data_IF_413373818865
#
_entry.id   IF_413373818865
#
_cell.length_a   1.000
_cell.length_b   1.000
_cell.length_c   1.000
_cell.angle_alpha   90.00
_cell.angle_beta   90.00
_cell.angle_gamma   90.00
#
_symmetry.space_group_name_H-M   'P 1'
#
loop_
_entity.id
_entity.type
_entity.pdbx_description
1 polymer ?
#
# COMPACT_ATOMS: atom_id res chain seq x y z
N UNK A 1 0.61 19.51 39.63
CA UNK A 1 1.69 18.77 37.92
C UNK A 1 1.39 17.67 37.94
N UNK A 2 0.70 16.69 39.43
CA UNK A 2 0.70 15.55 38.78
C UNK A 2 -0.41 14.94 37.64
N UNK A 3 -1.52 15.71 37.81
CA UNK A 3 -3.02 15.36 36.98
C UNK A 3 -2.45 15.57 35.47
N UNK A 4 -1.81 16.77 35.37
CA UNK A 4 -1.76 17.62 33.95
C UNK A 4 -0.71 16.43 33.18
N UNK A 5 0.57 15.72 34.02
CA UNK A 5 1.10 15.06 33.19
C UNK A 5 0.44 13.75 32.97
N UNK A 6 -0.52 13.31 33.90
CA UNK A 6 -1.52 12.25 33.27
C UNK A 6 -2.02 12.21 32.46
N UNK A 7 -2.52 13.44 32.08
CA UNK A 7 -3.77 13.88 30.91
C UNK A 7 -2.80 14.14 29.72
N UNK A 8 -1.46 14.43 29.57
CA UNK A 8 -0.70 14.66 28.76
C UNK A 8 -0.20 13.00 27.95
N UNK A 9 -0.05 12.10 28.55
CA UNK A 9 0.63 10.73 29.10
C UNK A 9 -1.11 10.34 28.39
N UNK A 10 -2.07 10.50 28.52
CA UNK A 10 -3.06 9.66 27.60
C UNK A 10 -3.80 10.31 26.41
N UNK A 11 -2.95 11.66 26.13
CA UNK A 11 -3.59 12.00 25.46
C UNK A 11 -2.32 12.08 23.81
N UNK A 12 -1.00 11.73 24.53
CA UNK A 12 -0.32 10.93 23.41
C UNK A 12 -0.54 9.42 23.01
N UNK A 13 -1.07 8.76 23.94
CA UNK A 13 -1.31 6.98 23.72
C UNK A 13 -2.47 6.56 22.70
N UNK A 14 -3.61 7.76 22.06
CA UNK A 14 -4.55 7.53 21.36
C UNK A 14 -3.91 7.70 19.72
N UNK A 15 -3.03 8.37 19.59
CA UNK A 15 -2.34 8.70 18.51
C UNK A 15 -1.18 7.56 17.87
N UNK A 16 -1.22 6.72 18.68
CA UNK A 16 -0.69 5.12 18.24
C UNK A 16 -1.67 4.30 17.66
N UNK A 17 -2.69 4.68 17.79
CA UNK A 17 -3.91 3.57 16.97
C UNK A 17 -4.44 3.22 16.03
N UNK A 18 -4.06 4.27 15.28
CA UNK A 18 -4.69 4.13 13.79
C UNK A 18 -3.74 4.64 12.71
N UNK A 19 -2.72 3.38 12.44
CA UNK A 19 -2.23 3.62 11.32
C UNK A 19 -3.07 3.29 10.03
N UNK A 20 -3.40 4.28 9.22
CA UNK A 20 -4.40 4.64 8.57
C UNK A 20 -3.70 4.83 6.94
N UNK A 21 -4.15 4.60 5.94
CA UNK A 21 -3.82 5.03 4.45
C UNK A 21 -3.38 6.52 4.06
N UNK A 22 -2.71 6.88 4.16
CA UNK A 22 -2.81 8.37 3.87
C UNK A 22 -2.89 8.51 2.37
N UNK A 23 -4.03 8.51 1.70
CA UNK A 23 -4.47 8.89 0.12
C UNK A 23 -3.71 10.10 -0.69
N UNK A 24 -3.66 10.68 0.62
CA UNK A 24 -2.97 12.01 -0.42
C UNK A 24 -1.41 11.44 -1.07
N UNK A 25 -0.83 10.04 -0.73
CA UNK A 25 0.26 9.80 -0.92
C UNK A 25 -0.05 8.72 -2.66
N UNK A 26 -1.64 8.92 -3.04
CA UNK A 26 -2.03 7.32 -3.97
C UNK A 26 -2.87 7.97 -4.90
N UNK A 27 -2.29 9.00 -5.50
CA UNK A 27 -3.11 10.31 -6.51
C UNK A 27 -2.98 9.74 -8.06
N UNK A 28 -1.33 9.80 -8.11
CA UNK A 28 -1.11 10.09 -9.96
C UNK A 28 0.05 8.63 -9.83
N UNK A 29 -0.77 7.44 -10.30
CA UNK A 29 -0.13 6.44 -10.62
C UNK A 29 0.78 6.26 -11.69
N UNK A 30 0.71 7.40 -12.67
CA UNK A 30 1.28 7.28 -13.79
C UNK A 30 2.82 8.13 -13.49
N UNK A 31 2.89 9.21 -12.43
CA UNK A 31 3.81 9.86 -12.78
C UNK A 31 5.04 9.13 -11.59
N UNK A 32 3.96 8.33 -10.62
CA UNK A 32 4.94 7.69 -9.65
C UNK A 32 5.51 6.36 -10.26
N UNK A 33 4.85 5.82 -11.28
CA UNK A 33 5.34 4.89 -11.89
C UNK A 33 6.43 5.17 -12.80
N UNK A 34 6.83 6.41 -12.97
CA UNK A 34 7.92 7.14 -14.00
C UNK A 34 8.88 7.10 -12.92
N UNK A 35 8.71 7.81 -12.22
CA UNK A 35 9.58 8.19 -11.07
C UNK A 35 10.26 6.68 -10.61
N UNK A 36 9.05 5.57 -10.39
CA UNK A 36 9.71 4.13 -9.96
C UNK A 36 10.41 3.57 -10.96
N UNK A 37 10.68 3.52 -12.52
CA UNK A 37 11.45 3.12 -13.75
C UNK A 37 12.39 4.11 -13.64
N UNK A 38 13.15 5.27 -13.15
CA UNK A 38 13.85 6.80 -13.20
C UNK A 38 14.49 5.88 -12.03
N UNK A 39 14.34 5.09 -11.30
CA UNK A 39 15.04 4.78 -9.61
C UNK A 39 16.08 3.76 -10.21
N UNK A 40 17.21 3.93 -9.54
CA UNK A 40 18.06 2.79 -9.42
C UNK A 40 17.74 1.42 -9.57
N UNK A 41 16.66 1.06 -8.57
CA UNK A 41 15.86 -0.16 -8.06
C UNK A 41 14.40 -0.19 -8.28
N UNK A 42 13.75 0.05 -9.20
CA UNK A 42 12.43 0.49 -9.94
C UNK A 42 11.84 -1.32 -8.93
N UNK A 43 10.66 -0.25 -8.69
CA UNK A 43 9.52 -0.96 -7.14
C UNK A 43 8.49 -0.95 -7.96
N UNK A 44 7.62 -2.41 -7.79
CA UNK A 44 6.27 -2.40 -8.48
C UNK A 44 5.33 -2.26 -6.67
N UNK A 45 3.83 -1.74 -7.24
CA UNK A 45 3.00 -1.70 -5.96
C UNK A 45 2.10 -3.22 -6.04
N UNK A 46 2.19 -3.35 -4.69
CA UNK A 46 1.40 -3.77 -4.12
C UNK A 46 0.68 -3.55 -2.75
N UNK A 47 -0.65 -4.02 -2.80
CA UNK A 47 -1.43 -3.89 -2.05
C UNK A 47 -2.40 -5.16 -0.80
N UNK A 48 -2.49 -5.05 0.14
CA UNK A 48 -3.10 -6.09 1.05
C UNK A 48 -4.64 -6.03 1.11
N UNK A 49 -5.17 -6.56 0.77
CA UNK A 49 -6.63 -6.63 0.58
C UNK A 49 -7.41 -6.62 2.20
N UNK A 50 -8.85 -6.08 2.78
CA UNK A 50 -8.70 -6.61 4.15
C UNK A 50 -9.22 -7.74 3.88
N UNK A 51 -8.77 -8.60 5.17
CA UNK A 51 -8.74 -9.77 5.85
C UNK A 51 -7.83 -10.92 4.89
N UNK A 52 -6.95 -10.48 3.66
CA UNK A 52 -6.00 -11.14 3.49
C UNK A 52 -4.76 -11.15 4.11
N UNK A 53 -4.12 -12.18 4.18
CA UNK A 53 -2.64 -12.57 4.28
C UNK A 53 -1.38 -12.21 3.70
N UNK A 54 -2.06 -11.77 1.91
CA UNK A 54 -0.55 -11.79 1.66
C UNK A 54 -1.24 -10.67 0.85
N UNK A 55 0.53 -10.33 0.24
CA UNK A 55 -0.51 -8.87 -0.99
C UNK A 55 -0.57 -9.41 -2.44
N UNK A 56 -1.48 -8.26 -2.99
CA UNK A 56 -1.81 -8.15 -3.84
C UNK A 56 -1.37 -7.16 -5.45
N UNK A 57 -0.87 -8.12 -6.58
CA UNK A 57 -0.14 -7.05 -7.19
C UNK A 57 -0.49 -6.92 -8.69
N UNK A 58 -1.89 -5.94 -8.73
CA UNK A 58 -3.00 -6.08 -10.23
C UNK A 58 -2.49 -5.54 -11.02
N UNK A 59 -2.87 -5.89 -11.95
CA UNK A 59 -2.07 -5.01 -12.96
C UNK A 59 -1.24 -5.75 -14.27
N UNK A 60 -0.73 -6.78 -12.91
CA UNK A 60 0.63 -7.90 -13.56
C UNK A 60 0.21 -9.58 -14.14
N UNK A 61 0.35 -9.81 -14.97
CA UNK A 61 -0.07 -11.46 -15.15
C UNK A 61 0.69 -12.05 -14.06
N UNK A 62 1.29 -13.48 -14.42
CA UNK A 62 1.82 -14.31 -13.77
C UNK A 62 2.96 -14.63 -14.13
N UNK A 63 3.39 -14.60 -15.22
CA UNK A 63 4.98 -14.87 -15.96
C UNK A 63 5.54 -13.20 -15.63
N UNK A 64 5.19 -12.07 -15.73
CA UNK A 64 5.81 -10.67 -15.21
C UNK A 64 6.43 -10.81 -13.83
N UNK A 65 4.88 -11.37 -12.93
CA UNK A 65 4.73 -11.71 -11.41
C UNK A 65 6.49 -12.40 -11.54
N UNK A 66 6.59 -13.37 -11.98
CA UNK A 66 8.03 -14.25 -11.73
C UNK A 66 8.75 -13.17 -12.02
N UNK A 67 8.96 -13.26 -13.12
CA UNK A 67 10.35 -11.89 -13.51
C UNK A 67 10.15 -10.45 -12.09
N UNK A 68 9.66 -10.44 -11.89
CA UNK A 68 9.60 -9.00 -10.85
C UNK A 68 9.95 -9.66 -9.77
N UNK A 69 9.07 -10.79 -9.18
CA UNK A 69 9.74 -11.01 -8.07
C UNK A 69 11.87 -11.61 -8.18
N UNK A 70 11.96 -11.79 -9.46
CA UNK A 70 13.68 -12.30 -9.09
C UNK A 70 14.44 -11.16 -9.90
N UNK A 71 13.70 -9.91 -10.62
CA UNK A 71 14.66 -8.68 -10.78
C UNK A 71 14.60 -7.10 -10.28
N UNK A 72 13.15 -7.10 -9.44
CA UNK A 72 12.71 -5.98 -9.22
C UNK A 72 12.20 -5.87 -7.51
N UNK A 73 11.94 -4.89 -6.96
CA UNK A 73 11.25 -4.64 -5.41
C UNK A 73 9.71 -4.43 -5.97
N UNK A 74 9.29 -4.81 -5.10
CA UNK A 74 8.07 -4.43 -4.54
C UNK A 74 7.29 -3.66 -3.12
N UNK A 75 6.92 -2.98 -3.50
CA UNK A 75 6.61 -1.57 -2.57
C UNK A 75 4.97 -1.82 -2.21
N UNK A 76 4.81 -2.48 -0.81
CA UNK A 76 3.57 -2.43 0.03
C UNK A 76 2.65 -1.47 0.41
N UNK A 77 1.60 -1.19 -0.37
CA UNK A 77 1.49 0.90 0.03
C UNK A 77 0.40 0.51 1.52
N UNK A 78 0.10 -0.48 1.63
CA UNK A 78 -0.53 -0.65 3.43
C UNK A 78 -0.13 -1.75 4.40
N UNK A 79 1.00 -1.68 4.28
CA UNK A 79 1.78 -2.05 5.08
C UNK A 79 0.94 -2.38 6.64
N UNK A 80 0.77 -1.64 7.00
CA UNK A 80 0.10 -1.93 8.53
C UNK A 80 -1.19 -2.72 8.57
N UNK A 81 -1.85 -2.80 6.93
CA UNK A 81 -2.45 -3.72 7.16
C UNK A 81 -2.00 -5.53 7.91
N UNK A 82 -0.85 -5.58 7.47
CA UNK A 82 -0.25 -6.78 8.24
C UNK A 82 -0.67 -7.34 9.79
N UNK A 83 -0.69 -6.19 10.07
CA UNK A 83 -1.01 -5.82 11.81
C UNK A 83 -2.32 -6.27 12.05
N UNK A 84 -3.24 -5.86 11.25
CA UNK A 84 -5.15 -5.89 11.27
C UNK A 84 -5.28 -7.20 11.82
N UNK A 85 -6.25 -7.71 12.67
CA UNK A 85 -6.72 -8.76 12.83
C UNK A 85 -7.52 -9.52 11.50
N UNK A 86 -6.95 -10.52 11.12
CA UNK A 86 -7.14 -11.25 9.80
C UNK A 86 -9.37 -11.11 9.38
N UNK A 87 -10.01 -11.60 11.32
CA UNK A 87 -11.14 -11.29 11.15
C UNK A 87 -12.08 -10.33 11.08
N UNK A 88 -11.66 -8.90 11.25
CA UNK A 88 -12.14 -7.63 11.37
C UNK A 88 -13.69 -7.50 10.18
N UNK A 89 -14.75 -7.48 10.63
CA UNK A 89 -15.76 -7.05 9.93
C UNK A 89 -15.61 -5.82 8.99
N UNK A 90 -15.67 -6.34 7.64
CA UNK A 90 -15.38 -5.24 6.39
C UNK A 90 -16.27 -3.91 6.92
N UNK A 91 -15.56 -3.06 6.72
CA UNK A 91 -16.54 -1.54 6.54
C UNK A 91 -16.53 -1.02 5.34
N UNK A 92 -17.44 -0.16 5.02
CA UNK A 92 -17.57 0.53 3.49
C UNK A 92 -16.52 1.36 3.36
N UNK A 93 -15.95 1.81 4.56
CA UNK A 93 -14.10 2.58 4.34
C UNK A 93 -13.34 1.75 3.40
N UNK A 94 -13.14 0.44 4.32
CA UNK A 94 -12.36 -0.63 4.02
C UNK A 94 -12.79 -0.94 2.61
N UNK A 95 -14.07 -1.11 1.95
CA UNK A 95 -13.98 -1.88 0.49
C UNK A 95 -13.94 -0.56 -0.38
N UNK A 96 -14.13 0.86 0.16
CA UNK A 96 -13.84 2.21 -0.74
C UNK A 96 -12.04 2.36 -0.79
N UNK A 97 -11.03 1.61 -0.01
CA UNK A 97 -9.60 1.58 0.32
C UNK A 97 -9.35 0.60 -0.59
N UNK A 98 -9.91 -0.25 0.01
CA UNK A 98 -9.75 -1.85 -1.21
C UNK A 98 -9.47 -1.21 -2.65
N UNK A 99 -10.76 -0.65 -3.22
CA UNK A 99 -11.32 -0.41 -4.77
C UNK A 99 -10.08 0.34 -5.32
N UNK A 100 -10.04 1.67 -4.25
CA UNK A 100 -8.93 2.79 -4.57
C UNK A 100 -7.40 2.20 -4.96
N UNK A 101 -7.15 1.83 -3.64
CA UNK A 101 -5.49 0.82 -4.16
C UNK A 101 -5.46 -0.26 -5.67
N UNK A 102 -6.36 -0.93 -5.71
CA UNK A 102 -6.40 -2.01 -7.05
C UNK A 102 -6.59 -1.17 -8.03
N UNK A 103 -7.15 -0.13 -8.00
CA UNK A 103 -7.14 0.75 -9.22
C UNK A 103 -6.04 1.73 -8.99
N UNK A 104 -5.55 2.05 -8.48
CA UNK A 104 -3.96 2.56 -7.84
C UNK A 104 -2.95 1.66 -8.64
N UNK A 105 -2.69 0.75 -8.02
CA UNK A 105 -1.64 0.01 -8.47
C UNK A 105 -1.85 -1.20 -9.71
N UNK A 106 -2.93 -1.64 -10.28
CA UNK A 106 -3.33 -1.77 -11.82
C UNK A 106 -2.90 -0.33 -12.81
N UNK A 107 -3.23 1.06 -12.49
CA UNK A 107 -2.48 1.41 -13.51
C UNK A 107 -0.97 2.06 -13.43
N UNK A 108 -0.58 1.84 -12.30
CA UNK A 108 0.77 1.66 -11.81
C UNK A 108 1.42 0.73 -12.49
N UNK A 109 1.03 -0.32 -12.08
CA UNK A 109 1.91 -1.75 -12.38
C UNK A 109 1.77 -1.74 -14.36
N UNK A 110 0.56 -1.71 -14.78
CA UNK A 110 1.13 -1.54 -16.00
C UNK A 110 1.68 -0.66 -16.71
N UNK A 111 1.59 0.66 -16.42
CA UNK A 111 2.66 1.63 -16.64
C UNK A 111 4.29 1.67 -16.59
N UNK A 112 4.74 1.35 -15.24
CA UNK A 112 5.75 0.69 -15.27
C UNK A 112 6.21 -0.52 -16.28
N UNK A 113 5.68 -1.55 -15.84
CA UNK A 113 5.79 -2.33 -16.94
C UNK A 113 6.15 -2.33 -18.43
N UNK A 114 5.40 -0.92 -19.17
CA UNK A 114 5.46 -0.25 -20.29
C UNK A 114 6.99 -0.33 -20.72
N UNK A 115 7.14 1.32 -19.42
CA UNK A 115 8.57 1.79 -19.13
C UNK A 115 9.34 0.51 -19.45
N UNK A 116 9.54 -0.24 -17.90
CA UNK A 116 10.69 -1.19 -18.46
C UNK A 116 11.06 -2.03 -19.38
N UNK A 117 9.76 -2.39 -20.31
CA UNK A 117 9.82 -3.17 -21.54
C UNK A 117 9.77 -4.73 -21.38
N UNK A 118 8.87 -4.54 -20.33
CA UNK A 118 8.18 -6.22 -19.45
C UNK A 118 6.55 -6.39 -20.24
#
# INVERSE_FOLDING_TARGET
MKIFISILLVLASVQLMAASLDLRKIQSPILDAQASANSVAPKFAAFIAVNAGKPKMPGVDRDQRQVIRKKYGVKVLNEYRLYQAIDKKLSKQDLKENYMLERYCTRYNRHLLNLLGL
#
